data_IF_302828128302
#
_entry.id   IF_302828128302
#
_cell.length_a   1.000
_cell.length_b   1.000
_cell.length_c   1.000
_cell.angle_alpha   90.00
_cell.angle_beta   90.00
_cell.angle_gamma   90.00
#
_symmetry.space_group_name_H-M   'P 1'
#
loop_
_entity.id
_entity.type
_entity.pdbx_description
1 polymer ?
#
# COMPACT_ATOMS: atom_id res chain seq x y z
N UNK A 1 -43.05 -41.32 -23.34
CA UNK A 1 -43.01 -40.15 -24.17
C UNK A 1 -42.65 -39.15 -22.65
N UNK A 2 -42.37 -39.54 -21.44
CA UNK A 2 -41.89 -39.16 -20.41
C UNK A 2 -40.23 -39.23 -20.10
N UNK A 3 -39.03 -39.56 -20.77
CA UNK A 3 -38.01 -39.93 -20.63
C UNK A 3 -37.06 -38.93 -21.45
N UNK A 4 -37.23 -38.39 -22.52
CA UNK A 4 -36.78 -37.38 -23.03
C UNK A 4 -36.49 -36.07 -22.54
N UNK A 5 -37.33 -35.88 -21.33
CA UNK A 5 -37.41 -34.33 -20.51
C UNK A 5 -36.54 -34.67 -19.45
N UNK A 6 -36.70 -35.86 -19.02
CA UNK A 6 -35.74 -35.99 -17.96
C UNK A 6 -34.18 -35.85 -18.12
N UNK A 7 -33.46 -36.62 -19.60
CA UNK A 7 -32.69 -36.33 -19.93
C UNK A 7 -31.89 -35.37 -19.95
N UNK A 8 -32.94 -34.82 -20.54
CA UNK A 8 -32.24 -32.64 -21.07
C UNK A 8 -32.32 -31.94 -19.84
N UNK A 9 -32.77 -32.35 -18.51
CA UNK A 9 -32.84 -31.66 -17.30
C UNK A 9 -31.47 -32.44 -16.70
N UNK A 10 -30.97 -33.25 -16.39
CA UNK A 10 -29.93 -33.77 -16.13
C UNK A 10 -28.85 -33.62 -16.79
N UNK A 11 -28.76 -33.15 -18.11
CA UNK A 11 -27.35 -32.84 -19.27
C UNK A 11 -27.27 -31.29 -18.77
N UNK A 12 -28.34 -30.50 -18.67
CA UNK A 12 -28.63 -29.14 -18.00
C UNK A 12 -27.85 -29.27 -16.88
N UNK A 13 -28.37 -30.03 -16.32
CA UNK A 13 -27.69 -29.77 -14.44
C UNK A 13 -26.49 -30.41 -14.80
N UNK A 14 -25.74 -31.02 -15.33
CA UNK A 14 -24.40 -31.40 -15.37
C UNK A 14 -23.54 -30.40 -15.99
N UNK A 15 -24.10 -29.70 -17.02
CA UNK A 15 -23.43 -28.73 -17.74
C UNK A 15 -23.64 -27.68 -16.81
N UNK A 16 -24.48 -27.38 -16.20
CA UNK A 16 -24.60 -25.89 -15.48
C UNK A 16 -23.26 -26.49 -13.92
N UNK A 17 -23.23 -27.35 -13.41
CA UNK A 17 -22.19 -28.17 -12.57
C UNK A 17 -21.08 -27.80 -13.07
N UNK A 18 -20.72 -28.76 -14.46
CA UNK A 18 -19.26 -28.23 -15.15
C UNK A 18 -18.71 -26.79 -15.12
N UNK A 19 -19.65 -25.67 -15.77
CA UNK A 19 -19.63 -24.57 -16.10
C UNK A 19 -19.26 -23.50 -14.55
N UNK A 20 -19.82 -24.11 -13.41
CA UNK A 20 -19.65 -23.37 -11.86
C UNK A 20 -18.72 -23.71 -11.75
N UNK A 21 -18.41 -25.01 -11.86
CA UNK A 21 -17.12 -25.80 -11.46
C UNK A 21 -15.28 -25.08 -11.96
N UNK A 22 -15.82 -25.14 -13.52
CA UNK A 22 -14.59 -24.37 -14.63
C UNK A 22 -14.30 -22.60 -14.06
N UNK A 23 -15.90 -21.94 -13.46
CA UNK A 23 -15.46 -20.63 -13.77
C UNK A 23 -14.91 -20.52 -11.81
N UNK A 24 -15.04 -21.38 -11.00
CA UNK A 24 -14.44 -21.08 -9.78
C UNK A 24 -13.54 -21.36 -9.63
N UNK A 25 -12.89 -22.28 -10.39
CA UNK A 25 -11.39 -22.78 -10.54
C UNK A 25 -10.52 -21.35 -11.30
N UNK A 26 -11.38 -21.12 -12.07
CA UNK A 26 -10.56 -19.82 -12.87
C UNK A 26 -9.99 -19.19 -12.11
N UNK A 27 -11.57 -18.20 -11.38
CA UNK A 27 -11.36 -17.51 -10.00
C UNK A 27 -10.17 -17.78 -9.21
N UNK A 28 -10.30 -19.10 -8.46
CA UNK A 28 -8.98 -19.27 -7.71
C UNK A 28 -7.88 -19.32 -8.29
N UNK A 29 -7.30 -19.84 -9.17
CA UNK A 29 -6.20 -19.69 -10.30
C UNK A 29 -6.02 -17.85 -10.52
N UNK A 30 -6.99 -17.48 -10.98
CA UNK A 30 -6.21 -15.59 -11.16
C UNK A 30 -6.22 -15.01 -9.95
N UNK A 31 -6.91 -15.89 -8.73
CA UNK A 31 -6.78 -15.19 -7.43
C UNK A 31 -5.03 -15.42 -6.76
N UNK A 32 -4.40 -16.71 -7.28
CA UNK A 32 -3.61 -17.10 -6.57
C UNK A 32 -2.68 -16.06 -7.88
N UNK A 33 -2.26 -16.15 -8.92
CA UNK A 33 -1.54 -15.39 -9.96
C UNK A 33 -1.49 -13.97 -9.52
N UNK A 34 -2.56 -13.52 -9.02
CA UNK A 34 -2.87 -12.17 -8.69
C UNK A 34 -1.97 -11.94 -7.61
N UNK A 35 -1.93 -12.99 -6.19
CA UNK A 35 -1.13 -13.01 -5.05
C UNK A 35 0.24 -13.59 -5.41
N UNK A 36 0.76 -14.47 -5.84
CA UNK A 36 2.36 -14.47 -6.57
C UNK A 36 2.90 -13.37 -7.37
N UNK A 37 2.02 -12.75 -7.81
CA UNK A 37 2.52 -11.33 -8.54
C UNK A 37 2.66 -10.01 -7.53
N UNK A 38 2.01 -10.46 -6.66
CA UNK A 38 2.00 -9.26 -5.66
C UNK A 38 3.42 -9.57 -4.65
N UNK A 39 3.28 -10.61 -4.45
CA UNK A 39 4.58 -11.07 -3.42
C UNK A 39 6.02 -10.95 -4.21
N UNK A 40 5.70 -11.04 -5.68
CA UNK A 40 7.20 -11.09 -6.35
C UNK A 40 7.63 -9.61 -6.47
N UNK A 41 6.70 -8.73 -6.65
CA UNK A 41 6.92 -7.10 -6.78
C UNK A 41 6.99 -6.64 -6.17
N UNK A 42 6.96 -7.12 -4.71
CA UNK A 42 6.88 -6.08 -2.96
C UNK A 42 7.54 -6.66 -2.36
N UNK A 43 8.65 -6.59 -2.61
CA UNK A 43 10.21 -6.66 -1.50
C UNK A 43 11.06 -5.69 -1.37
N UNK A 44 10.69 -5.99 -0.12
CA UNK A 44 12.03 -4.49 0.46
C UNK A 44 13.65 -4.65 -0.16
N UNK A 45 14.16 -3.61 -0.55
CA UNK A 45 13.99 -2.34 0.42
C UNK A 45 12.93 -1.56 0.45
N UNK A 46 12.07 -0.67 0.66
CA UNK A 46 10.84 -0.29 0.76
C UNK A 46 11.44 1.48 0.69
N UNK A 47 10.82 2.23 -0.50
CA UNK A 47 10.90 3.45 -0.49
C UNK A 47 9.43 4.05 0.14
N UNK A 48 9.56 4.71 1.30
CA UNK A 48 8.52 5.23 2.10
C UNK A 48 8.69 6.74 2.33
N UNK A 49 7.34 7.19 2.02
CA UNK A 49 7.02 8.30 2.49
C UNK A 49 6.32 8.67 3.80
N UNK A 50 6.82 9.33 4.70
CA UNK A 50 5.71 8.97 6.15
C UNK A 50 5.39 10.89 6.38
N UNK A 51 4.31 10.71 6.99
CA UNK A 51 3.20 11.92 7.02
C UNK A 51 3.15 11.81 8.62
N UNK A 52 3.11 13.27 9.52
CA UNK A 52 3.48 13.35 10.86
C UNK A 52 3.67 14.76 11.24
N UNK A 53 3.50 15.11 12.65
CA UNK A 53 3.86 15.91 13.09
C UNK A 53 3.87 16.03 15.00
N UNK A 54 3.31 15.13 15.51
CA UNK A 54 3.65 14.75 17.18
C UNK A 54 4.20 14.39 17.51
N UNK A 55 4.58 13.86 18.66
CA UNK A 55 5.31 12.74 19.19
C UNK A 55 4.97 11.67 19.28
N UNK A 56 3.26 11.41 19.02
CA UNK A 56 2.81 10.21 18.96
C UNK A 56 3.46 9.67 17.36
N UNK A 57 3.69 10.16 16.50
CA UNK A 57 4.21 9.78 15.33
C UNK A 57 5.23 9.82 15.08
N UNK A 58 6.33 10.49 15.96
CA UNK A 58 7.71 10.59 16.40
C UNK A 58 8.18 8.87 16.65
N UNK A 59 7.31 8.16 17.39
CA UNK A 59 7.75 7.26 18.00
C UNK A 59 7.45 5.92 16.30
N UNK A 60 6.54 6.13 15.70
CA UNK A 60 7.02 5.27 14.44
C UNK A 60 7.89 5.81 13.14
N UNK A 61 8.01 6.93 12.98
CA UNK A 61 9.17 7.17 12.37
C UNK A 61 10.77 7.32 12.83
N UNK A 62 10.49 7.04 14.37
CA UNK A 62 11.93 6.55 14.72
C UNK A 62 12.62 4.78 14.86
N UNK A 63 11.27 4.42 14.47
CA UNK A 63 11.16 2.85 14.41
C UNK A 63 11.52 2.68 12.71
N UNK A 64 10.81 3.12 12.15
CA UNK A 64 11.57 3.24 10.49
C UNK A 64 12.69 4.01 9.98
N UNK A 65 13.75 4.65 10.84
CA UNK A 65 14.69 5.34 10.42
C UNK A 65 15.56 4.76 11.20
N UNK A 66 15.27 3.55 12.18
CA UNK A 66 16.18 2.77 12.99
C UNK A 66 16.29 1.94 11.88
N UNK A 67 15.45 1.64 11.03
CA UNK A 67 15.27 0.50 10.16
C UNK A 67 16.12 0.57 8.75
N UNK A 68 15.93 2.29 8.44
CA UNK A 68 16.66 2.33 7.18
C UNK A 68 17.80 2.00 7.11
N UNK A 69 18.58 2.46 8.60
CA UNK A 69 20.23 2.64 9.01
C UNK A 69 20.81 1.16 9.30
N UNK A 70 19.56 0.26 9.09
CA UNK A 70 20.35 -1.08 9.78
C UNK A 70 20.10 -1.87 8.28
N UNK A 71 19.86 -1.41 7.17
CA UNK A 71 19.82 -1.33 5.91
C UNK A 71 18.61 -3.02 5.39
N UNK A 72 17.56 -2.95 6.52
CA UNK A 72 16.96 -3.72 6.46
C UNK A 72 15.51 -3.89 5.61
N UNK A 73 14.26 -3.17 6.35
CA UNK A 73 13.29 -3.44 5.33
C UNK A 73 13.05 -1.89 5.00
N UNK A 74 13.58 -0.99 5.26
CA UNK A 74 13.65 0.29 4.44
C UNK A 74 14.91 1.13 4.12
N UNK A 75 14.70 1.41 2.31
CA UNK A 75 16.06 1.84 1.03
C UNK A 75 15.74 3.73 1.80
N UNK A 76 14.62 3.74 1.22
CA UNK A 76 14.68 5.81 1.69
C UNK A 76 13.61 5.54 2.11
N UNK A 77 13.57 6.78 3.27
CA UNK A 77 12.85 7.51 3.91
C UNK A 77 12.54 9.33 3.76
N UNK A 78 11.65 9.67 3.30
CA UNK A 78 11.53 10.76 3.00
C UNK A 78 10.11 11.13 4.21
N UNK A 79 10.29 12.42 4.54
CA UNK A 79 9.15 13.06 5.76
C UNK A 79 8.58 14.23 5.13
N UNK A 80 7.13 13.84 5.44
CA UNK A 80 6.56 15.40 5.11
C UNK A 80 5.76 16.09 6.77
N UNK A 81 6.03 16.96 6.87
CA UNK A 81 5.53 18.03 8.28
C UNK A 81 4.48 18.91 7.78
N UNK A 82 4.03 19.44 8.85
CA UNK A 82 3.29 20.94 8.58
C UNK A 82 4.60 22.07 8.75
N UNK A 83 4.87 22.74 8.52
CA UNK A 83 5.72 23.85 8.48
C UNK A 83 4.80 24.61 9.51
N UNK A 84 5.40 24.83 10.71
CA UNK A 84 5.11 26.83 11.73
C UNK A 84 6.47 27.41 12.17
N UNK A 85 5.94 28.21 11.88
CA UNK A 85 6.63 29.46 12.55
C UNK A 85 6.68 29.58 13.95
N UNK A 86 5.65 29.14 14.47
CA UNK A 86 5.04 29.55 16.49
C UNK A 86 5.38 28.46 16.94
N UNK A 87 5.61 26.87 16.34
CA UNK A 87 5.34 25.85 17.02
C UNK A 87 6.45 24.67 15.74
N UNK A 88 7.44 24.54 16.61
CA UNK A 88 8.31 23.59 16.22
C UNK A 88 7.83 21.88 16.81
N UNK A 89 7.30 21.16 15.51
CA UNK A 89 6.82 19.85 15.93
C UNK A 89 7.81 19.19 16.10
N UNK A 90 7.68 18.10 16.97
CA UNK A 90 8.18 17.23 17.21
C UNK A 90 9.11 16.17 16.46
N UNK A 91 8.54 15.63 15.47
CA UNK A 91 9.04 15.38 13.97
C UNK A 91 9.76 15.89 13.14
N UNK A 92 9.76 17.49 13.10
CA UNK A 92 10.62 18.10 12.45
C UNK A 92 11.68 18.53 13.14
N UNK A 93 11.79 18.59 14.37
CA UNK A 93 12.74 18.94 15.47
C UNK A 93 13.25 17.35 15.17
N UNK A 94 13.19 16.14 15.10
CA UNK A 94 13.97 15.34 15.42
C UNK A 94 14.33 14.52 13.71
N UNK A 95 13.99 15.16 12.77
CA UNK A 95 14.53 15.21 10.97
C UNK A 95 15.56 16.21 11.10
N UNK A 96 15.58 17.31 11.60
CA UNK A 96 16.55 18.67 11.45
C UNK A 96 18.13 17.54 12.68
N UNK A 97 17.38 17.46 13.46
CA UNK A 97 18.78 16.35 14.81
C UNK A 97 19.51 15.57 13.94
N UNK A 98 18.67 14.94 13.08
CA UNK A 98 19.20 13.08 12.53
C UNK A 98 19.78 13.51 11.21
N UNK A 99 19.59 14.83 10.23
CA UNK A 99 19.75 14.95 9.33
C UNK A 99 18.88 14.46 8.34
N UNK A 100 17.64 14.12 8.76
CA UNK A 100 16.62 13.23 7.81
C UNK A 100 15.69 13.96 6.63
N UNK A 101 15.87 13.81 5.54
CA UNK A 101 15.18 14.85 4.44
C UNK A 101 13.44 14.84 4.90
N UNK A 102 13.43 16.40 4.83
CA UNK A 102 11.96 16.78 5.43
C UNK A 102 11.52 17.79 4.44
N UNK A 103 10.17 17.60 3.69
CA UNK A 103 9.19 18.21 2.82
C UNK A 103 8.34 19.20 3.98
N UNK A 104 7.94 20.36 3.02
CA UNK A 104 6.74 20.96 3.78
C UNK A 104 5.31 20.75 3.25
N UNK A 105 4.43 20.11 4.10
CA UNK A 105 3.22 20.27 3.55
C UNK A 105 2.42 21.67 3.19
N UNK A 106 2.31 21.54 2.17
CA UNK A 106 1.07 20.66 1.10
C UNK A 106 2.31 20.23 0.28
N UNK A 107 2.39 19.18 -0.17
CA UNK A 107 3.16 18.21 -0.84
C UNK A 107 2.95 17.86 -2.23
N UNK A 108 3.74 17.58 -3.01
CA UNK A 108 3.66 17.20 -4.56
C UNK A 108 4.45 15.97 -5.03
N UNK A 109 3.60 15.01 -5.00
CA UNK A 109 4.22 13.48 -4.73
C UNK A 109 3.90 13.16 -6.07
N UNK A 110 5.39 12.68 -6.77
CA UNK A 110 5.47 12.07 -8.18
C UNK A 110 5.47 10.13 -8.26
N UNK A 111 4.31 10.23 -9.10
CA UNK A 111 3.69 9.04 -8.94
C UNK A 111 5.07 7.60 -9.45
N UNK A 112 5.18 6.70 -8.52
CA UNK A 112 5.97 5.18 -8.58
C UNK A 112 7.15 5.75 -7.82
N UNK A 113 7.38 7.14 -7.48
CA UNK A 113 8.86 7.42 -6.33
C UNK A 113 8.83 6.29 -5.14
N UNK A 114 7.63 6.45 -4.56
CA UNK A 114 7.48 5.80 -3.35
C UNK A 114 6.76 4.57 -3.09
N UNK A 115 6.97 3.47 -2.70
CA UNK A 115 6.01 2.21 -2.36
C UNK A 115 5.25 2.38 -1.67
N UNK A 116 5.44 3.08 -0.79
CA UNK A 116 4.28 2.94 0.79
C UNK A 116 4.69 4.50 1.29
N UNK A 117 3.38 4.89 1.65
CA UNK A 117 3.07 6.38 2.41
C UNK A 117 2.35 5.68 3.60
N UNK A 118 3.31 6.08 4.66
CA UNK A 118 2.82 5.75 6.22
C UNK A 118 2.18 7.07 6.73
N UNK A 119 0.96 7.27 7.08
CA UNK A 119 0.73 8.25 7.67
C UNK A 119 -0.08 8.26 9.60
N UNK A 120 0.69 9.21 10.23
CA UNK A 120 0.32 8.95 11.63
C UNK A 120 0.32 10.56 12.20
N UNK A 121 -0.78 10.68 13.00
CA UNK A 121 -0.88 11.97 13.56
C UNK A 121 -0.64 12.89 12.58
N UNK A 122 -0.84 13.37 11.50
CA UNK A 122 -0.35 14.15 10.87
C UNK A 122 -2.02 15.68 10.88
N UNK A 123 -2.64 14.98 11.25
CA UNK A 123 -3.73 16.55 11.33
C UNK A 123 -4.37 16.87 10.45
N UNK A 124 -3.97 16.89 8.84
CA UNK A 124 -4.68 16.88 7.98
C UNK A 124 -5.16 16.03 7.03
N UNK A 125 -6.13 16.30 5.88
CA UNK A 125 -6.79 15.10 4.99
C UNK A 125 -5.53 15.20 4.08
N UNK A 126 -5.18 13.97 3.45
CA UNK A 126 -4.28 13.79 1.62
C UNK A 126 -5.09 14.05 1.01
N UNK A 127 -4.67 14.41 -0.05
CA UNK A 127 -5.75 14.97 -1.27
C UNK A 127 -5.57 13.57 -1.89
N UNK A 128 -6.51 12.96 -2.48
CA UNK A 128 -6.72 11.69 -3.18
C UNK A 128 -5.48 11.95 -4.53
N UNK A 129 -5.04 12.92 -5.16
CA UNK A 129 -4.05 12.68 -5.91
C UNK A 129 -2.65 12.58 -5.12
N UNK A 130 -2.51 12.98 -4.25
CA UNK A 130 -1.26 11.98 -2.94
C UNK A 130 -1.24 10.37 -3.00
N UNK A 131 -2.58 10.59 -2.24
CA UNK A 131 -3.13 8.65 -2.41
C UNK A 131 -2.68 7.63 -3.10
N UNK A 132 -3.04 8.14 -4.59
CA UNK A 132 -2.93 7.66 -5.44
C UNK A 132 -1.48 7.80 -6.30
N UNK A 133 -0.42 8.53 -5.98
CA UNK A 133 0.83 8.90 -6.17
C UNK A 133 1.46 7.31 -5.95
N UNK A 134 1.01 6.54 -4.45
CA UNK A 134 1.34 5.21 -4.51
C UNK A 134 0.88 4.03 -5.21
N UNK A 135 1.87 3.29 -5.65
CA UNK A 135 1.23 2.37 -6.51
C UNK A 135 0.82 1.03 -5.71
N UNK A 136 -0.30 0.41 -6.13
CA UNK A 136 -1.04 -0.50 -5.44
C UNK A 136 -0.01 -2.35 -6.09
N UNK A 137 1.00 -1.61 -6.83
CA UNK A 137 1.90 -3.15 -7.27
C UNK A 137 2.81 -2.42 -8.33
N UNK A 138 4.55 -2.62 -8.07
CA UNK A 138 5.56 -2.31 -8.22
C UNK A 138 5.53 -2.42 -9.72
N UNK A 139 5.81 -1.56 -10.94
CA UNK A 139 5.83 -2.01 -12.38
C UNK A 139 6.83 -2.54 -12.69
#
# INVERSE_FOLDING_TARGET
MKWQLKFQSILKFKLWKDWKFYHFTKNLSDNYRRQERIEEKSKPPWDIMFFGTDEFSLKSLTALHREQQRSGLVGRLDVVSIPSKKTVFAVRQYCQKEGLPIQDWPVVVPHGIYDVGVVASFGRLIPAAVIQAFPLFRR
#
